data_IF_326567764011
#
_entry.id   IF_326567764011
#
_cell.length_a   1.000
_cell.length_b   1.000
_cell.length_c   1.000
_cell.angle_alpha   90.00
_cell.angle_beta   90.00
_cell.angle_gamma   90.00
#
_symmetry.space_group_name_H-M   'P 1'
#
loop_
_entity.id
_entity.type
_entity.pdbx_description
1 polymer ?
#
# COMPACT_ATOMS: atom_id res chain seq x y z
N UNK A 1 8.64 -14.13 -7.11
CA UNK A 1 9.25 -12.94 -7.58
C UNK A 1 10.62 -12.52 -6.60
N UNK A 2 10.96 -11.18 -7.11
CA UNK A 2 12.04 -10.69 -5.91
C UNK A 2 11.26 -9.63 -5.47
N UNK A 3 10.98 -10.33 -4.14
CA UNK A 3 9.62 -8.57 -3.84
C UNK A 3 10.17 -7.80 -3.42
N UNK A 4 11.79 -7.70 -2.87
CA UNK A 4 12.27 -6.67 -2.71
C UNK A 4 13.03 -6.03 -3.64
N UNK A 5 13.08 -6.17 -4.99
CA UNK A 5 13.01 -5.51 -6.33
C UNK A 5 11.94 -4.79 -6.63
N UNK A 6 10.55 -5.93 -6.37
CA UNK A 6 9.51 -5.34 -7.02
C UNK A 6 9.34 -3.97 -6.47
N UNK A 7 9.29 -3.87 -4.44
CA UNK A 7 8.72 -3.47 -3.45
C UNK A 7 9.41 -1.90 -3.63
N UNK A 8 10.99 -1.79 -3.95
CA UNK A 8 11.82 -1.34 -4.52
C UNK A 8 11.50 -0.42 -6.31
N UNK A 9 11.23 -1.15 -6.63
CA UNK A 9 10.56 -1.05 -7.66
C UNK A 9 9.47 0.49 -7.65
N UNK A 10 8.37 0.04 -6.93
CA UNK A 10 7.24 0.17 -7.07
C UNK A 10 7.43 1.76 -5.91
N UNK A 11 8.58 1.71 -4.82
CA UNK A 11 8.72 2.98 -4.07
C UNK A 11 9.37 3.97 -5.27
N UNK A 12 10.28 3.49 -6.14
CA UNK A 12 10.41 4.56 -6.97
C UNK A 12 10.11 4.81 -8.13
N UNK A 13 8.92 4.22 -8.53
CA UNK A 13 7.78 4.47 -9.66
C UNK A 13 6.75 5.59 -8.52
N UNK A 14 6.50 5.12 -7.03
CA UNK A 14 5.49 6.21 -6.12
C UNK A 14 6.65 7.90 -6.01
N UNK A 15 7.96 7.70 -5.92
CA UNK A 15 8.44 8.61 -5.62
C UNK A 15 8.37 9.92 -6.71
N UNK A 16 8.83 8.85 -8.15
CA UNK A 16 8.56 9.67 -9.42
C UNK A 16 7.09 10.26 -9.87
N UNK A 17 6.35 9.65 -9.48
CA UNK A 17 4.77 10.11 -9.29
C UNK A 17 4.71 11.63 -8.74
N UNK A 18 5.02 11.38 -7.60
CA UNK A 18 5.14 12.61 -6.34
C UNK A 18 5.44 14.06 -6.85
N UNK A 19 6.91 13.52 -7.54
CA UNK A 19 7.66 14.85 -8.06
C UNK A 19 7.12 15.43 -9.26
N UNK A 20 6.19 14.65 -10.09
CA UNK A 20 5.08 15.55 -11.04
C UNK A 20 4.11 16.21 -11.28
N UNK A 21 3.78 15.63 -9.67
CA UNK A 21 2.34 16.24 -9.19
C UNK A 21 2.09 17.63 -9.68
N UNK A 22 1.45 18.16 -10.35
CA UNK A 22 0.89 20.06 -10.01
C UNK A 22 0.97 20.87 -9.68
N UNK A 23 1.93 21.63 -8.61
CA UNK A 23 1.86 22.60 -7.51
C UNK A 23 0.37 22.94 -7.42
N UNK A 24 -0.45 22.93 -8.49
CA UNK A 24 -1.87 23.63 -8.35
C UNK A 24 -3.16 22.69 -7.52
N UNK A 25 -3.02 21.43 -7.71
CA UNK A 25 -3.31 19.80 -7.38
C UNK A 25 -4.01 19.74 -6.24
N UNK A 26 -2.54 19.80 -4.80
CA UNK A 26 -2.09 19.01 -4.16
C UNK A 26 -3.28 19.58 -2.74
N UNK A 27 -4.26 20.36 -3.19
CA UNK A 27 -5.27 20.79 -1.75
C UNK A 27 -6.49 20.41 -2.50
N UNK A 28 -6.58 19.97 -3.99
CA UNK A 28 -7.93 19.25 -4.41
C UNK A 28 -7.73 17.84 -4.07
N UNK A 29 -9.04 17.68 -4.87
CA UNK A 29 -9.88 15.77 -4.36
C UNK A 29 -8.48 15.09 -4.78
N UNK A 30 -8.58 14.47 -3.90
CA UNK A 30 -7.67 12.64 -3.90
C UNK A 30 -8.46 11.81 -4.26
N UNK A 31 -8.50 11.32 -2.92
CA UNK A 31 -9.62 9.86 -2.69
C UNK A 31 -10.72 10.09 -1.75
N UNK A 32 -12.09 9.78 -1.56
CA UNK A 32 -12.90 10.13 -0.75
C UNK A 32 -13.05 11.28 -0.27
N UNK A 33 -12.79 11.89 1.25
CA UNK A 33 -12.49 12.66 1.83
C UNK A 33 -11.20 13.42 1.93
N UNK A 34 -10.41 12.86 1.38
CA UNK A 34 -8.69 13.01 1.37
C UNK A 34 -8.26 14.15 0.48
N UNK A 35 -8.10 14.92 0.33
CA UNK A 35 -7.32 15.55 -0.87
C UNK A 35 -6.17 15.07 -0.96
N UNK A 36 -5.48 15.82 -2.31
CA UNK A 36 -4.34 15.13 -2.78
C UNK A 36 -3.31 14.90 -1.88
N UNK A 37 -3.03 15.86 -1.26
CA UNK A 37 -1.81 15.70 -0.03
C UNK A 37 -2.28 14.72 0.88
N UNK A 38 -3.22 14.79 1.39
CA UNK A 38 -3.53 13.44 2.27
C UNK A 38 -3.44 11.96 2.20
N UNK A 39 -3.90 11.74 0.68
CA UNK A 39 -3.51 10.99 -0.16
C UNK A 39 -2.04 10.07 -0.34
N UNK A 40 -1.46 11.40 -0.66
CA UNK A 40 0.54 11.41 -0.50
C UNK A 40 0.87 11.02 1.19
N UNK A 41 0.22 11.60 1.88
CA UNK A 41 0.47 11.44 3.32
C UNK A 41 -0.05 10.23 4.01
N UNK A 42 -0.69 9.73 3.00
CA UNK A 42 -1.64 8.20 3.34
C UNK A 42 -0.51 7.17 2.73
N UNK A 43 -0.39 7.58 1.95
CA UNK A 43 0.28 6.61 0.92
C UNK A 43 1.69 6.38 1.41
N UNK A 44 2.58 7.34 1.80
CA UNK A 44 4.19 7.78 2.45
C UNK A 44 3.80 7.12 3.90
N UNK A 45 2.71 7.16 4.69
CA UNK A 45 3.40 6.62 6.32
C UNK A 45 2.76 5.25 6.02
N UNK A 46 1.92 4.74 5.00
CA UNK A 46 1.24 3.28 5.00
C UNK A 46 3.06 2.37 4.50
N UNK A 47 3.26 3.00 3.69
CA UNK A 47 3.81 1.88 2.65
C UNK A 47 5.51 2.76 2.52
N UNK A 48 6.28 3.45 3.32
CA UNK A 48 7.81 4.10 3.24
C UNK A 48 7.49 4.12 4.85
N UNK A 49 7.48 4.71 5.37
CA UNK A 49 7.78 5.68 6.75
C UNK A 49 7.66 4.93 7.28
N UNK A 50 6.44 3.66 7.15
CA UNK A 50 6.70 2.77 8.42
C UNK A 50 7.41 1.72 8.52
N UNK A 51 8.23 1.65 7.20
CA UNK A 51 8.84 0.43 7.02
C UNK A 51 10.23 0.28 7.71
N UNK A 52 11.00 0.98 7.86
CA UNK A 52 12.36 0.76 9.23
C UNK A 52 12.00 0.51 10.48
N UNK A 53 10.84 1.41 11.02
CA UNK A 53 10.14 1.19 12.64
C UNK A 53 9.64 -0.60 12.38
N UNK A 54 8.85 -0.96 11.91
CA UNK A 54 8.39 -2.19 11.33
C UNK A 54 9.22 -3.13 11.16
N UNK A 55 10.18 -2.99 10.40
CA UNK A 55 11.84 -3.86 10.46
C UNK A 55 12.68 -4.11 11.54
N UNK A 56 12.49 -2.73 12.91
CA UNK A 56 12.70 -2.97 13.79
C UNK A 56 12.00 -3.41 15.22
N UNK A 57 11.19 -3.91 14.57
CA UNK A 57 10.23 -4.98 15.28
C UNK A 57 10.53 -6.30 15.75
N UNK A 58 10.64 -6.82 16.70
CA UNK A 58 10.56 -8.54 16.90
C UNK A 58 9.35 -9.39 17.24
N UNK A 59 8.89 -9.71 16.26
CA UNK A 59 7.21 -10.59 16.43
C UNK A 59 7.98 -11.68 16.93
N UNK A 60 7.25 -11.94 18.24
CA UNK A 60 7.47 -13.27 18.90
C UNK A 60 6.68 -14.52 18.37
N UNK A 61 5.53 -14.16 17.33
CA UNK A 61 4.92 -15.11 17.01
C UNK A 61 4.27 -14.48 15.43
N UNK A 62 4.67 -16.00 14.70
CA UNK A 62 4.04 -15.33 13.40
C UNK A 62 2.28 -15.48 13.17
N UNK A 63 1.67 -14.94 12.99
CA UNK A 63 0.35 -15.11 13.41
C UNK A 63 -0.46 -15.15 11.46
N UNK A 64 -0.18 -14.55 10.67
CA UNK A 64 -0.01 -14.13 9.43
C UNK A 64 0.94 -15.10 8.62
N UNK A 65 0.31 -15.88 7.67
CA UNK A 65 1.38 -16.77 7.26
C UNK A 65 1.56 -15.97 5.53
N UNK A 66 0.92 -15.56 4.81
CA UNK A 66 0.86 -14.87 3.48
C UNK A 66 0.56 -13.62 3.43
N UNK A 67 0.55 -13.36 2.35
CA UNK A 67 0.50 -11.72 2.00
C UNK A 67 -1.12 -11.30 2.40
N UNK A 68 -1.79 -12.49 1.40
CA UNK A 68 -3.47 -11.40 1.44
C UNK A 68 -4.03 -12.26 2.49
N UNK A 69 -3.50 -12.66 3.86
CA UNK A 69 -3.91 -12.84 5.53
C UNK A 69 -4.33 -11.70 5.69
N UNK A 70 -3.15 -10.54 5.02
CA UNK A 70 -3.19 -9.27 5.90
C UNK A 70 -4.61 -8.40 5.36
N UNK A 71 -5.02 -8.55 4.25
CA UNK A 71 -6.15 -8.29 3.72
C UNK A 71 -7.56 -8.86 3.95
N UNK A 72 -7.30 -10.12 4.25
CA UNK A 72 -8.55 -11.38 5.09
C UNK A 72 -8.42 -10.78 6.17
N UNK A 73 -7.56 -10.54 7.08
CA UNK A 73 -7.93 -9.99 8.23
C UNK A 73 -8.49 -8.23 8.45
N UNK A 74 -8.31 -7.71 7.59
CA UNK A 74 -8.80 -6.46 7.87
C UNK A 74 -10.30 -6.10 7.19
N UNK A 75 -10.67 -7.36 6.30
CA UNK A 75 -12.06 -7.21 5.95
C UNK A 75 -12.80 -7.73 6.90
N UNK A 76 -12.65 -8.72 7.63
CA UNK A 76 -13.31 -9.66 9.12
C UNK A 76 -12.82 -8.70 10.26
N UNK A 77 -12.24 -7.97 9.91
CA UNK A 77 -11.99 -6.85 11.65
C UNK A 77 -13.38 -6.28 12.28
N UNK A 78 -13.75 -6.61 13.65
CA UNK A 78 -15.46 -6.31 13.97
C UNK A 78 -15.37 -4.94 13.59
N UNK A 79 -16.60 -4.36 13.30
CA UNK A 79 -16.93 -2.87 12.52
C UNK A 79 -16.26 -1.77 13.58
N UNK A 80 -16.24 -1.69 14.55
CA UNK A 80 -15.71 -0.97 15.41
C UNK A 80 -13.98 -0.90 15.84
N UNK A 81 -13.37 -2.02 15.26
CA UNK A 81 -11.76 -1.81 15.24
C UNK A 81 -11.60 -0.92 14.22
N UNK A 82 -12.15 -1.68 12.97
CA UNK A 82 -12.16 -0.98 11.06
C UNK A 82 -12.30 0.30 11.47
N UNK A 83 -13.25 1.10 11.71
CA UNK A 83 -13.69 2.41 12.07
C UNK A 83 -12.48 3.12 12.54
N UNK A 84 -12.16 2.56 14.12
CA UNK A 84 -10.90 2.85 14.76
C UNK A 84 -9.76 3.25 13.85
N UNK A 85 -9.38 2.48 13.51
CA UNK A 85 -8.18 1.64 12.49
C UNK A 85 -8.28 3.09 11.07
N UNK A 86 -9.70 3.38 10.51
CA UNK A 86 -9.83 4.10 9.61
C UNK A 86 -9.62 5.41 9.72
N UNK A 87 -10.21 5.77 10.99
CA UNK A 87 -10.13 6.97 11.90
C UNK A 87 -8.55 7.35 12.01
N UNK A 88 -7.75 6.46 12.93
CA UNK A 88 -6.34 7.15 12.80
C UNK A 88 -5.46 6.97 11.53
N UNK A 89 -6.09 5.92 10.81
CA UNK A 89 -4.98 5.89 9.51
C UNK A 89 -5.38 7.57 8.77
N UNK A 90 -6.53 7.75 9.00
CA UNK A 90 -7.23 9.01 8.38
C UNK A 90 -6.77 10.53 9.08
N UNK A 91 -6.05 10.52 9.78
CA UNK A 91 -5.04 11.35 11.16
C UNK A 91 -4.25 11.12 10.94
N UNK A 92 -3.30 10.04 10.78
CA UNK A 92 -2.13 9.84 10.17
C UNK A 92 -1.68 10.37 9.02
N UNK A 93 -2.78 10.28 7.66
CA UNK A 93 -2.73 10.72 6.51
C UNK A 93 -2.43 12.31 6.57
N UNK A 94 -3.37 13.22 7.21
CA UNK A 94 -3.21 14.53 7.49
C UNK A 94 -2.10 14.98 8.08
N UNK A 95 -1.56 14.46 9.37
CA UNK A 95 -0.02 14.52 10.03
C UNK A 95 1.05 14.53 8.39
N UNK A 96 0.68 13.34 8.26
CA UNK A 96 1.88 13.16 7.42
C UNK A 96 2.02 13.94 5.73
N UNK A 97 0.79 13.94 5.98
CA UNK A 97 0.50 15.38 4.11
C UNK A 97 0.67 16.70 5.04
N UNK A 98 0.86 17.23 5.82
CA UNK A 98 1.31 18.27 6.51
C UNK A 98 2.73 18.09 6.81
N UNK A 99 3.41 17.60 7.21
CA UNK A 99 4.20 17.52 7.53
C UNK A 99 5.33 17.22 5.84
N UNK A 100 4.63 16.32 5.05
CA UNK A 100 5.53 16.55 3.98
C UNK A 100 5.83 17.98 3.50
N UNK A 101 4.75 19.34 3.74
CA UNK A 101 5.04 20.86 3.58
C UNK A 101 5.11 20.75 1.43
N UNK A 102 6.24 21.01 1.11
CA UNK A 102 6.42 22.13 0.00
C UNK A 102 7.28 20.95 -1.16
N UNK A 103 8.44 20.53 0.13
CA UNK A 103 9.39 19.63 -0.34
C UNK A 103 8.72 18.40 -0.32
N UNK A 104 7.37 17.72 -0.65
CA UNK A 104 6.97 16.53 -0.71
C UNK A 104 7.81 15.47 -1.25
N UNK A 105 8.44 16.33 -2.58
CA UNK A 105 9.48 15.07 -3.72
C UNK A 105 10.74 15.04 -3.16
N UNK A 106 11.42 15.78 -2.35
CA UNK A 106 12.45 15.39 -1.53
C UNK A 106 12.42 14.58 -0.49
N UNK A 107 11.32 14.56 0.46
CA UNK A 107 11.00 13.89 1.56
C UNK A 107 10.51 12.88 1.03
N UNK A 108 9.69 12.45 -0.14
CA UNK A 108 9.43 10.70 -0.69
C UNK A 108 10.45 10.26 -0.70
N UNK A 109 11.51 11.29 -1.80
CA UNK A 109 12.87 10.40 -2.05
C UNK A 109 13.62 9.62 -0.83
N UNK A 110 13.86 10.60 0.25
CA UNK A 110 14.93 10.29 1.19
C UNK A 110 13.83 9.23 2.24
N UNK A 111 12.69 8.95 2.21
CA UNK A 111 12.10 7.85 2.43
C UNK A 111 12.01 6.67 1.92
N UNK A 112 11.90 6.80 0.50
CA UNK A 112 12.19 5.05 -0.58
C UNK A 112 13.45 4.93 -0.11
N UNK A 113 14.93 5.60 -0.07
CA UNK A 113 15.96 5.29 0.60
C UNK A 113 16.42 4.65 1.58
N UNK A 114 15.66 5.30 2.46
CA UNK A 114 15.58 4.86 4.13
C UNK A 114 14.77 3.36 3.94
N UNK A 115 13.54 3.45 3.38
CA UNK A 115 13.04 1.97 3.29
C UNK A 115 13.52 0.98 2.89
N UNK A 116 13.83 1.10 1.43
CA UNK A 116 15.08 -0.07 0.83
C UNK A 116 16.31 -0.08 1.81
N UNK A 117 17.20 1.01 2.00
CA UNK A 117 18.52 0.95 3.53
C UNK A 117 17.92 -0.16 4.18
N UNK A 118 16.78 -0.29 4.93
CA UNK A 118 16.38 -0.71 6.41
C UNK A 118 15.93 -1.92 5.84
N UNK A 119 15.58 -2.56 4.60
CA UNK A 119 15.19 -4.11 3.89
C UNK A 119 16.48 -4.61 3.62
N UNK A 120 17.63 -4.05 3.10
CA UNK A 120 18.98 -4.57 2.76
C UNK A 120 19.41 -5.11 4.31
N UNK A 121 19.25 -4.48 5.63
CA UNK A 121 19.73 -5.34 6.44
C UNK A 121 18.75 -5.96 7.20
N UNK A 122 17.93 -6.31 6.59
CA UNK A 122 16.68 -7.30 7.33
C UNK A 122 16.50 -8.39 6.74
N UNK A 123 16.63 -9.57 7.74
CA UNK A 123 16.28 -10.91 7.24
C UNK A 123 14.84 -10.92 6.46
N UNK A 124 14.78 -11.73 5.82
CA UNK A 124 13.48 -12.06 5.09
C UNK A 124 12.32 -13.00 5.71
N UNK A 125 12.77 -14.00 6.67
CA UNK A 125 12.43 -15.07 7.57
C UNK A 125 12.07 -14.19 8.82
N UNK A 126 12.79 -12.91 8.99
CA UNK A 126 12.47 -12.14 10.35
C UNK A 126 10.97 -11.98 10.90
N UNK A 127 10.52 -12.21 11.64
CA UNK A 127 9.03 -11.91 12.34
C UNK A 127 9.01 -10.42 12.70
N UNK A 128 7.95 -9.39 12.13
CA UNK A 128 7.86 -8.25 12.50
C UNK A 128 6.32 -7.99 13.02
N UNK A 129 6.18 -6.91 13.92
CA UNK A 129 4.95 -6.45 14.42
C UNK A 129 4.47 -5.61 13.57
N UNK A 130 2.91 -6.49 12.92
CA UNK A 130 2.13 -5.55 12.01
C UNK A 130 0.99 -5.13 12.57
N UNK A 131 0.39 -4.40 12.11
CA UNK A 131 -1.42 -3.55 12.80
C UNK A 131 -2.23 -4.96 12.83
N UNK A 132 -2.16 -5.94 11.29
CA UNK A 132 -2.65 -7.29 11.52
C UNK A 132 -2.31 -8.50 12.39
N UNK A 133 -1.37 -8.28 12.90
CA UNK A 133 -0.40 -9.17 13.92
C UNK A 133 0.94 -9.58 13.56
N UNK A 134 1.67 -10.72 13.19
CA UNK A 134 3.06 -10.84 13.06
C UNK A 134 2.97 -11.59 11.96
N UNK A 135 3.87 -11.12 11.11
CA UNK A 135 4.17 -11.82 10.07
C UNK A 135 5.91 -11.72 9.57
N UNK A 136 6.18 -12.24 8.49
CA UNK A 136 7.36 -12.72 8.06
C UNK A 136 7.43 -11.23 7.44
N UNK A 137 8.67 -10.96 6.96
CA UNK A 137 9.30 -9.48 6.43
C UNK A 137 8.59 -10.44 4.44
N UNK A 138 9.32 -11.43 4.08
CA UNK A 138 8.85 -11.66 2.83
C UNK A 138 7.21 -11.58 2.40
N UNK A 139 6.37 -11.77 3.72
CA UNK A 139 5.35 -11.97 3.71
C UNK A 139 4.39 -10.39 3.72
N UNK A 140 5.24 -9.97 4.63
CA UNK A 140 4.11 -8.47 4.51
C UNK A 140 5.08 -7.55 3.95
N UNK A 141 6.17 -7.56 2.76
CA UNK A 141 6.05 -6.65 2.07
C UNK A 141 5.40 -6.60 1.00
N UNK A 142 4.73 -7.30 0.09
CA UNK A 142 3.92 -7.16 -0.84
C UNK A 142 2.89 -6.67 -0.77
N UNK A 143 2.20 -6.34 0.50
CA UNK A 143 1.12 -5.75 1.17
C UNK A 143 1.75 -4.05 0.93
N UNK A 144 3.12 -4.47 1.11
CA UNK A 144 3.62 -2.18 1.17
C UNK A 144 3.61 -2.14 -0.31
N UNK A 145 4.04 -3.26 -0.87
CA UNK A 145 4.22 -3.00 -2.74
C UNK A 145 2.94 -2.51 -3.39
N UNK A 146 1.66 -3.30 -2.61
CA UNK A 146 -0.03 -3.38 -2.92
C UNK A 146 -0.37 -1.60 -2.90
N UNK A 147 0.17 -0.86 -1.81
CA UNK A 147 -0.14 0.53 -1.31
C UNK A 147 0.34 1.27 -2.14
N UNK A 148 1.33 0.99 -2.38
CA UNK A 148 2.02 1.60 -3.27
C UNK A 148 1.59 1.96 -4.40
N UNK A 149 0.82 0.93 -5.46
CA UNK A 149 0.34 0.76 -6.44
C UNK A 149 -1.14 1.04 -6.10
N UNK A 150 -2.02 0.58 -5.47
CA UNK A 150 -3.30 1.12 -5.75
C UNK A 150 -3.37 2.44 -5.44
N UNK A 151 -2.56 2.83 -4.49
CA UNK A 151 -2.68 4.46 -4.12
C UNK A 151 -1.64 5.79 -4.86
N UNK A 152 -0.82 5.01 -5.56
CA UNK A 152 -0.50 5.33 -6.68
C UNK A 152 -0.65 5.67 -8.25
N UNK A 153 -2.28 4.50 -8.18
CA UNK A 153 -3.09 4.88 -9.34
C UNK A 153 -4.18 5.54 -8.81
N UNK A 154 -4.77 5.75 -7.91
CA UNK A 154 -5.38 6.84 -7.45
C UNK A 154 -5.21 8.23 -7.32
N UNK A 155 -3.30 8.70 -6.96
CA UNK A 155 -3.01 9.83 -6.99
C UNK A 155 -2.99 10.14 -8.51
N UNK A 156 -2.46 8.67 -9.41
CA UNK A 156 -2.34 9.23 -10.50
C UNK A 156 -3.91 10.15 -11.32
N UNK A 157 -4.73 9.46 -11.37
CA UNK A 157 -6.15 9.07 -11.28
C UNK A 157 -6.88 11.06 -11.05
N UNK A 158 -6.37 11.48 -9.52
CA UNK A 158 -6.60 12.21 -9.12
C UNK A 158 -6.32 13.77 -9.54
N UNK A 159 -4.77 13.22 -9.81
CA UNK A 159 -3.64 15.09 -10.48
C UNK A 159 -3.75 14.71 -12.52
N UNK A 160 -4.78 13.91 -12.92
CA UNK A 160 -4.60 13.74 -13.95
C UNK A 160 -3.00 13.34 -14.88
N UNK A 161 -2.21 13.11 -14.16
CA UNK A 161 -0.96 12.70 -14.56
C UNK A 161 -0.97 10.98 -15.26
N UNK A 162 -0.06 10.66 -15.85
CA UNK A 162 0.18 9.52 -16.53
C UNK A 162 1.19 8.61 -14.94
N UNK A 163 0.84 7.62 -15.19
CA UNK A 163 1.27 6.66 -13.93
C UNK A 163 2.02 5.26 -14.41
N UNK A 164 2.93 4.99 -15.46
CA UNK A 164 3.51 3.72 -16.04
C UNK A 164 4.49 2.95 -14.59
N UNK A 165 3.98 1.75 -14.26
CA UNK A 165 4.06 0.84 -13.62
C UNK A 165 5.05 -0.18 -14.40
N UNK A 166 6.35 -0.44 -13.34
CA UNK A 166 7.36 -1.43 -14.55
C UNK A 166 6.32 -3.11 -14.15
N UNK A 167 6.03 -3.59 -15.26
CA UNK A 167 5.34 -4.94 -15.43
C UNK A 167 5.26 -6.14 -14.18
N UNK A 168 6.18 -5.90 -13.75
CA UNK A 168 6.51 -6.76 -12.56
C UNK A 168 5.73 -6.29 -11.45
N UNK A 169 5.93 -4.87 -11.47
CA UNK A 169 5.29 -4.48 -9.82
C UNK A 169 3.44 -4.92 -10.24
N UNK A 170 2.95 -3.96 -11.48
CA UNK A 170 1.89 -4.45 -11.92
C UNK A 170 1.43 -5.94 -11.51
N UNK A 171 2.34 -6.86 -11.95
CA UNK A 171 1.89 -8.30 -12.00
C UNK A 171 1.76 -8.60 -10.28
N UNK A 172 2.29 -7.89 -9.87
CA UNK A 172 2.37 -8.67 -7.99
C UNK A 172 1.50 -8.15 -7.47
N UNK A 173 1.15 -6.90 -7.93
CA UNK A 173 -0.24 -6.19 -7.17
C UNK A 173 -1.37 -6.72 -7.60
N UNK A 174 -1.90 -7.11 -9.01
CA UNK A 174 -3.03 -7.75 -10.09
C UNK A 174 -2.88 -9.32 -8.90
N UNK A 175 -1.86 -10.16 -8.58
CA UNK A 175 -1.75 -11.63 -8.37
C UNK A 175 -2.24 -11.12 -6.51
N UNK A 176 -1.71 -10.34 -6.01
CA UNK A 176 -2.31 -10.08 -4.99
C UNK A 176 -3.31 -9.88 -4.48
N UNK A 177 -3.90 -8.73 -5.13
CA UNK A 177 -5.57 -8.81 -4.96
C UNK A 177 -6.47 -10.31 -5.49
N UNK A 178 -5.79 -11.03 -6.48
CA UNK A 178 -6.63 -11.87 -6.93
C UNK A 178 -6.67 -13.22 -5.95
N UNK A 179 -4.96 -12.98 -5.10
CA UNK A 179 -5.34 -14.12 -3.90
C UNK A 179 -5.72 -13.70 -2.92
N UNK A 180 -6.80 -12.30 -2.12
CA UNK A 180 -7.41 -12.05 -1.18
C UNK A 180 -8.75 -11.95 -1.74
N UNK A 181 -9.15 -12.31 -3.06
CA UNK A 181 -10.47 -12.35 -3.90
C UNK A 181 -10.22 -13.82 -2.95
N UNK A 182 -9.49 -14.59 -3.70
CA UNK A 182 -9.62 -16.08 -2.79
C UNK A 182 -9.76 -16.21 -1.82
N UNK A 183 -9.10 -15.85 -0.31
CA UNK A 183 -8.97 -15.60 0.94
C UNK A 183 -10.44 -15.55 1.00
N UNK A 184 -11.04 -14.25 0.76
CA UNK A 184 -12.33 -13.58 1.29
C UNK A 184 -13.43 -14.41 0.54
N UNK A 185 -13.42 -15.87 -0.22
CA UNK A 185 -14.59 -16.29 -0.55
C UNK A 185 -15.21 -16.07 -2.26
N UNK A 186 -14.50 -14.75 -2.63
CA UNK A 186 -14.66 -14.17 -4.04
C UNK A 186 -13.99 -14.50 -5.43
N UNK A 187 -13.30 -15.37 -5.38
CA UNK A 187 -12.07 -16.15 -6.19
C UNK A 187 -13.22 -16.39 -7.36
N UNK A 188 -14.40 -17.04 -7.01
CA UNK A 188 -15.53 -17.78 -8.80
C UNK A 188 -15.62 -16.28 -8.77
N UNK A 189 -16.32 -15.48 -8.24
CA UNK A 189 -16.77 -14.07 -8.95
C UNK A 189 -15.56 -13.37 -9.76
N UNK A 190 -14.21 -13.21 -9.00
CA UNK A 190 -13.55 -12.33 -9.76
C UNK A 190 -12.59 -13.38 -10.89
N UNK A 191 -12.43 -14.64 -10.83
CA UNK A 191 -12.18 -15.28 -12.18
C UNK A 191 -13.15 -15.41 -13.28
N UNK A 192 -14.34 -15.05 -12.95
CA UNK A 192 -15.76 -15.78 -13.84
C UNK A 192 -15.48 -13.92 -14.54
N UNK A 193 -15.21 -12.44 -13.80
CA UNK A 193 -14.93 -11.08 -14.94
C UNK A 193 -14.05 -10.92 -15.23
N UNK A 194 -12.77 -11.59 -14.46
CA UNK A 194 -11.38 -11.37 -15.67
C UNK A 194 -11.78 -12.29 -16.73
N UNK A 195 -12.01 -13.35 -17.37
CA UNK A 195 -12.21 -14.05 -18.17
C UNK A 195 -13.34 -13.61 -18.96
N UNK A 196 -14.17 -12.55 -18.87
CA UNK A 196 -15.17 -12.47 -19.94
C UNK A 196 -16.66 -13.29 -19.57
N UNK A 197 -16.73 -13.95 -18.82
CA UNK A 197 -18.07 -14.28 -18.05
C UNK A 197 -18.93 -14.27 -16.79
N UNK A 198 -18.55 -12.61 -16.22
CA UNK A 198 -19.47 -11.92 -15.98
C UNK A 198 -18.53 -10.86 -15.48
N UNK A 199 -19.43 -9.94 -14.86
CA UNK A 199 -19.52 -8.51 -14.21
C UNK A 199 -18.87 -8.86 -12.88
N UNK A 200 -18.32 -7.80 -12.55
CA UNK A 200 -17.69 -7.06 -10.91
C UNK A 200 -19.20 -6.49 -10.04
N UNK A 201 -19.84 -6.69 -9.52
CA UNK A 201 -20.66 -5.66 -9.09
C UNK A 201 -19.89 -4.41 -8.70
N UNK A 202 -21.45 -3.15 -8.82
CA UNK A 202 -20.71 -1.83 -8.69
C UNK A 202 -20.17 -1.64 -6.87
N UNK A 203 -18.76 -0.78 -7.07
CA UNK A 203 -18.09 -0.77 -5.98
C UNK A 203 -17.31 -1.88 -5.28
N UNK A 204 -17.38 -3.04 -6.07
CA UNK A 204 -16.81 -4.55 -5.51
C UNK A 204 -15.43 -4.17 -5.83
N UNK A 205 -14.92 -4.43 -3.86
CA UNK A 205 -13.57 -3.95 -3.51
C UNK A 205 -13.36 -5.87 -2.84
N UNK A 206 -12.12 -5.90 -2.70
CA UNK A 206 -11.31 -7.19 -2.48
C UNK A 206 -10.39 -6.85 -0.71
N UNK A 207 -10.15 -5.25 -0.81
CA UNK A 207 -9.75 -4.81 0.30
C UNK A 207 -10.77 -3.71 1.35
#
# INVERSE_FOLDING_TARGET
>A
MDYRRTYRAAAVSFADLVSRLPADRWDGPGLGDWNLRELVGHTVSSALRQVPPVLATTGATLTLNAPQDYWAFARSAPPELHAAATAASSVDARETGKWLGDDAAARVGELTGHATAALAAASDDAVVTTPAGGMRVRDWLPTRTFELVVHGLDLAAAAEVPFDLPPEVQAEAVMLASRVAVAVGDGGLVLRALTGRGALPEHFTVV
#
